data_IF_539084863275
#
_entry.id   IF_539084863275
#
_cell.length_a   1.000
_cell.length_b   1.000
_cell.length_c   1.000
_cell.angle_alpha   90.00
_cell.angle_beta   90.00
_cell.angle_gamma   90.00
#
_symmetry.space_group_name_H-M   'P 1'
#
loop_
_entity.id
_entity.type
_entity.pdbx_description
1 polymer ?
#
# COMPACT_ATOMS: atom_id res chain seq x y z
N UNK A 1 -32.05 -35.24 18.35
CA UNK A 1 -30.64 -36.53 18.31
C UNK A 1 -29.72 -36.04 16.69
N UNK A 2 -28.85 -35.02 17.13
CA UNK A 2 -27.91 -34.96 16.20
C UNK A 2 -26.63 -34.07 17.12
N UNK A 3 -25.13 -34.20 17.26
CA UNK A 3 -24.10 -34.32 17.87
C UNK A 3 -23.74 -32.94 17.38
N UNK A 4 -23.12 -32.11 18.79
CA UNK A 4 -22.37 -31.13 19.41
C UNK A 4 -21.16 -31.00 18.34
N UNK A 5 -20.73 -29.73 17.55
CA UNK A 5 -19.30 -29.01 17.11
C UNK A 5 -18.81 -28.19 18.16
N UNK A 6 -17.75 -28.76 18.53
CA UNK A 6 -16.79 -27.99 19.21
C UNK A 6 -16.03 -26.59 18.83
N UNK A 7 -16.58 -25.59 19.61
CA UNK A 7 -15.69 -23.84 19.18
C UNK A 7 -14.76 -24.05 19.85
N UNK A 8 -13.68 -24.07 18.31
CA UNK A 8 -12.43 -23.62 18.54
C UNK A 8 -11.71 -22.15 19.51
N UNK A 9 -11.35 -22.32 20.53
CA UNK A 9 -11.52 -21.25 21.32
C UNK A 9 -9.64 -20.98 20.96
N UNK A 10 -9.84 -19.87 20.41
CA UNK A 10 -8.36 -18.84 19.96
C UNK A 10 -7.69 -18.36 21.45
N UNK A 11 -6.49 -19.21 21.72
CA UNK A 11 -5.63 -18.87 22.63
C UNK A 11 -5.23 -17.28 22.55
N UNK A 12 -5.95 -16.67 23.61
CA UNK A 12 -5.73 -15.13 23.57
C UNK A 12 -3.79 -15.12 24.29
N UNK A 13 -2.94 -14.88 23.98
CA UNK A 13 -1.57 -14.37 24.45
C UNK A 13 -1.40 -12.89 24.60
N UNK A 14 -1.97 -12.92 26.26
CA UNK A 14 -2.12 -11.65 26.97
C UNK A 14 -0.17 -11.37 27.35
N UNK A 15 1.01 -10.68 26.76
CA UNK A 15 2.07 -10.54 27.62
C UNK A 15 1.90 -8.81 28.39
N UNK A 16 2.01 -9.31 29.68
CA UNK A 16 1.89 -8.20 30.60
C UNK A 16 3.38 -7.83 30.65
N UNK A 17 4.02 -6.18 30.48
CA UNK A 17 4.66 -5.60 31.08
C UNK A 17 4.17 -3.95 31.56
N UNK A 18 4.67 -4.31 32.96
CA UNK A 18 4.77 -3.17 33.52
C UNK A 18 4.98 -1.66 33.65
N UNK A 19 4.56 -0.61 33.87
CA UNK A 19 4.93 0.58 33.88
C UNK A 19 5.87 0.78 35.06
N UNK A 20 6.84 1.45 34.63
CA UNK A 20 8.00 2.03 36.16
C UNK A 20 8.93 3.28 35.43
N UNK A 21 8.00 4.26 35.83
CA UNK A 21 8.46 5.32 35.94
C UNK A 21 10.56 5.97 36.15
N UNK A 22 10.90 6.63 35.39
CA UNK A 22 12.15 7.63 35.26
C UNK A 22 12.75 8.40 34.24
N UNK A 23 12.97 9.69 34.91
CA UNK A 23 12.55 11.03 33.95
C UNK A 23 14.45 10.85 33.48
N UNK A 24 14.35 12.34 32.90
CA UNK A 24 15.35 13.27 32.27
C UNK A 24 16.03 12.73 30.98
N UNK A 25 15.70 13.42 29.75
CA UNK A 25 16.56 14.48 29.74
C UNK A 25 16.35 15.10 27.68
N UNK A 26 15.94 16.84 28.40
CA UNK A 26 16.14 17.63 27.71
C UNK A 26 17.18 17.49 26.36
N UNK A 27 17.51 16.95 25.33
CA UNK A 27 18.68 16.86 24.47
C UNK A 27 18.15 17.60 22.83
N UNK A 28 18.14 19.46 23.06
CA UNK A 28 17.81 20.17 21.42
C UNK A 28 18.90 19.71 20.36
N UNK A 29 18.73 18.84 19.77
CA UNK A 29 19.68 18.59 18.58
C UNK A 29 18.97 19.49 17.55
N UNK A 30 20.02 19.67 16.38
CA UNK A 30 19.42 20.84 15.15
C UNK A 30 18.65 19.87 14.44
N UNK A 31 17.34 20.16 13.95
CA UNK A 31 16.38 19.85 13.02
C UNK A 31 17.49 19.74 11.72
N UNK A 32 17.95 18.91 11.45
CA UNK A 32 18.82 17.70 10.00
C UNK A 32 17.54 17.44 8.81
N UNK A 33 17.52 18.52 8.54
CA UNK A 33 16.92 17.97 6.93
C UNK A 33 16.49 16.92 6.53
N UNK A 34 15.03 16.66 6.80
CA UNK A 34 14.10 15.77 6.34
C UNK A 34 14.64 15.06 4.85
N UNK A 35 15.22 14.33 5.18
CA UNK A 35 15.45 13.31 3.83
C UNK A 35 13.90 12.39 3.34
N UNK A 36 13.55 12.93 2.20
CA UNK A 36 12.20 11.83 1.40
C UNK A 36 12.50 10.49 1.74
N UNK A 37 11.91 9.70 2.24
CA UNK A 37 11.62 8.42 2.70
C UNK A 37 11.24 8.13 1.27
N UNK A 38 12.16 7.47 0.75
CA UNK A 38 11.48 6.77 -0.13
C UNK A 38 11.04 5.72 0.02
N UNK A 39 9.54 5.39 -0.47
CA UNK A 39 8.64 4.23 -0.61
C UNK A 39 9.37 2.66 -0.78
N UNK A 40 10.18 2.74 -1.71
CA UNK A 40 10.58 1.63 -2.35
C UNK A 40 11.94 1.41 -2.31
N UNK A 41 12.75 1.86 -1.37
CA UNK A 41 14.12 1.89 -1.45
C UNK A 41 14.26 0.34 0.06
N UNK A 42 14.22 -0.42 -0.57
CA UNK A 42 14.42 -1.92 0.06
C UNK A 42 15.93 -2.04 0.19
N UNK A 43 16.89 -2.91 0.58
CA UNK A 43 18.17 -3.37 1.06
C UNK A 43 19.21 -2.84 0.63
N UNK A 44 19.51 -1.02 0.58
CA UNK A 44 20.32 -0.38 0.35
C UNK A 44 20.40 0.64 1.52
N UNK A 45 21.49 0.53 2.44
CA UNK A 45 22.06 1.53 3.72
C UNK A 45 22.46 2.85 3.14
N UNK A 46 22.61 2.79 1.88
CA UNK A 46 23.06 4.08 1.02
C UNK A 46 22.13 4.79 0.03
N UNK A 47 21.87 6.51 0.35
CA UNK A 47 21.00 6.50 -0.78
C UNK A 47 21.38 6.40 -1.82
N UNK A 48 20.88 6.15 -3.10
CA UNK A 48 21.08 5.51 -4.56
C UNK A 48 20.98 7.11 -4.86
N UNK A 49 22.09 7.30 -5.67
CA UNK A 49 23.05 8.97 -6.56
C UNK A 49 21.79 8.57 -7.54
N UNK A 50 21.34 10.29 -7.41
CA UNK A 50 20.15 10.66 -8.47
C UNK A 50 20.49 10.55 -9.93
N UNK A 51 21.92 10.05 -10.21
CA UNK A 51 21.98 9.49 -11.72
C UNK A 51 21.30 7.87 -11.72
N UNK A 52 21.56 7.38 -10.49
CA UNK A 52 20.84 6.00 -11.27
C UNK A 52 19.57 5.97 -10.93
N UNK A 53 18.66 6.76 -10.15
CA UNK A 53 17.27 7.19 -9.99
C UNK A 53 16.88 7.93 -11.39
N UNK A 54 17.62 8.80 -12.03
CA UNK A 54 16.74 9.42 -13.33
C UNK A 54 17.43 8.52 -14.09
N UNK A 55 18.01 7.38 -14.25
CA UNK A 55 18.37 6.36 -15.28
C UNK A 55 17.35 5.40 -14.88
N UNK A 56 16.59 4.90 -13.93
CA UNK A 56 15.65 3.95 -13.13
C UNK A 56 14.42 5.12 -13.54
N UNK A 57 13.95 5.94 -13.72
CA UNK A 57 12.45 7.02 -13.90
C UNK A 57 11.93 6.47 -14.89
N UNK A 58 10.97 5.50 -15.11
CA UNK A 58 10.21 5.48 -16.24
C UNK A 58 8.71 6.37 -15.96
N UNK A 59 8.31 6.89 -14.85
CA UNK A 59 7.61 8.10 -15.30
C UNK A 59 7.36 9.23 -16.02
N UNK A 60 8.64 9.52 -16.82
CA UNK A 60 8.58 10.55 -17.73
C UNK A 60 8.20 10.45 -18.90
N UNK A 61 8.11 8.77 -19.13
CA UNK A 61 7.36 7.93 -20.10
C UNK A 61 6.30 7.40 -20.11
N UNK A 62 5.62 6.86 -18.96
CA UNK A 62 4.85 6.33 -18.70
C UNK A 62 3.53 7.60 -18.76
N UNK A 63 3.59 8.54 -18.40
CA UNK A 63 3.05 9.68 -18.31
C UNK A 63 2.46 10.31 -19.95
N UNK A 64 3.07 9.53 -21.10
CA UNK A 64 2.59 9.79 -21.76
C UNK A 64 1.20 8.87 -22.11
N UNK A 65 1.69 7.36 -21.59
CA UNK A 65 0.66 5.98 -21.90
C UNK A 65 -0.15 6.46 -20.59
N UNK A 66 -0.60 7.37 -19.62
CA UNK A 66 -1.50 7.03 -19.08
C UNK A 66 -3.64 6.83 -19.84
N UNK A 67 -3.49 7.48 -20.68
CA UNK A 67 -4.84 6.88 -21.56
C UNK A 67 -5.21 5.73 -21.98
N UNK A 68 -3.92 4.97 -21.95
CA UNK A 68 -3.40 4.00 -22.97
C UNK A 68 -4.26 2.85 -21.61
N UNK A 69 -3.64 2.79 -20.38
CA UNK A 69 -4.09 2.33 -18.90
C UNK A 69 -5.21 2.21 -19.04
N UNK A 70 -5.78 3.79 -18.56
CA UNK A 70 -7.22 3.86 -18.23
C UNK A 70 -7.70 2.97 -19.11
N UNK A 71 -7.90 2.98 -20.11
CA UNK A 71 -8.43 2.41 -20.85
C UNK A 71 -8.68 0.76 -21.17
N UNK A 72 -7.33 0.45 -20.97
CA UNK A 72 -6.96 -1.16 -20.53
C UNK A 72 -7.27 -1.21 -19.49
N UNK A 73 -7.76 -0.80 -18.16
CA UNK A 73 -8.25 -0.74 -16.69
C UNK A 73 -9.86 -0.89 -16.81
N UNK A 74 -10.41 -0.07 -17.72
CA UNK A 74 -11.80 -0.46 -18.44
C UNK A 74 -12.11 -1.46 -18.84
N UNK A 75 -11.44 -1.91 -19.59
CA UNK A 75 -11.96 -3.07 -19.88
C UNK A 75 -11.32 -4.69 -19.51
N UNK A 76 -10.49 -4.21 -18.67
CA UNK A 76 -10.13 -5.30 -17.62
C UNK A 76 -11.16 -5.66 -16.74
N UNK A 77 -11.91 -4.37 -15.53
CA UNK A 77 -12.79 -4.35 -15.00
C UNK A 77 -13.93 -5.07 -15.88
N UNK A 78 -14.26 -4.74 -16.98
CA UNK A 78 -15.54 -5.12 -17.91
C UNK A 78 -15.34 -6.95 -17.99
N UNK A 79 -14.44 -7.10 -18.33
CA UNK A 79 -14.21 -8.52 -18.98
C UNK A 79 -14.32 -9.45 -17.11
N UNK A 80 -13.43 -8.58 -16.01
CA UNK A 80 -14.07 -9.22 -14.35
C UNK A 80 -15.12 -9.64 -14.39
N UNK A 81 -16.15 -8.87 -14.68
CA UNK A 81 -17.55 -8.57 -14.49
C UNK A 81 -18.57 -9.54 -15.00
N UNK A 82 -18.17 -9.75 -16.38
CA UNK A 82 -18.74 -10.58 -17.57
C UNK A 82 -17.84 -12.32 -17.31
N UNK A 83 -17.26 -12.35 -16.48
CA UNK A 83 -16.61 -13.17 -15.87
C UNK A 83 -16.83 -14.02 -14.59
N UNK A 84 -17.99 -12.83 -13.96
CA UNK A 84 -18.68 -12.93 -12.90
C UNK A 84 -17.50 -12.62 -11.23
N UNK A 85 -16.49 -12.64 -11.38
CA UNK A 85 -15.42 -12.30 -10.51
C UNK A 85 -15.79 -10.92 -9.96
N UNK A 86 -16.48 -9.85 -10.19
CA UNK A 86 -16.75 -9.14 -9.46
C UNK A 86 -18.21 -8.66 -9.91
N UNK A 87 -18.81 -8.34 -9.37
CA UNK A 87 -20.66 -7.88 -9.25
C UNK A 87 -20.51 -6.48 -10.64
N UNK A 88 -21.74 -5.98 -11.16
CA UNK A 88 -21.99 -5.21 -12.03
C UNK A 88 -22.10 -3.95 -11.66
N UNK A 89 -21.79 -4.08 -10.10
CA UNK A 89 -22.27 -2.43 -9.53
C UNK A 89 -20.92 -2.23 -9.26
N UNK A 90 -19.80 -2.87 -8.54
CA UNK A 90 -18.42 -2.43 -8.12
C UNK A 90 -17.46 -2.38 -9.90
N UNK A 91 -18.22 -2.72 -10.66
CA UNK A 91 -17.72 -2.96 -12.05
C UNK A 91 -17.93 -1.31 -12.32
N UNK A 92 -18.92 -0.80 -12.12
CA UNK A 92 -19.46 0.72 -12.82
C UNK A 92 -18.66 1.46 -11.78
N UNK A 93 -18.77 0.98 -10.22
CA UNK A 93 -17.15 2.29 -9.39
C UNK A 93 -16.38 2.48 -9.69
N UNK A 94 -15.75 1.28 -10.59
CA UNK A 94 -14.30 1.54 -10.74
C UNK A 94 -14.29 2.23 -12.15
N UNK A 95 -15.34 2.03 -13.11
CA UNK A 95 -15.20 2.75 -14.46
C UNK A 95 -15.71 4.52 -14.03
N UNK A 96 -16.55 4.71 -13.18
CA UNK A 96 -17.02 6.06 -12.67
C UNK A 96 -15.03 6.77 -12.17
N UNK A 97 -14.69 5.71 -10.93
CA UNK A 97 -13.39 6.38 -10.24
C UNK A 97 -12.44 6.29 -11.25
N UNK A 98 -12.26 5.58 -12.98
CA UNK A 98 -11.53 5.82 -13.40
C UNK A 98 -11.78 6.68 -14.41
N UNK A 99 -13.19 7.51 -14.71
CA UNK A 99 -13.30 8.56 -15.70
C UNK A 99 -12.60 10.22 -14.52
N UNK A 100 -12.77 10.08 -13.62
CA UNK A 100 -11.65 11.12 -12.54
C UNK A 100 -10.65 11.23 -12.33
N UNK A 101 -9.74 10.44 -13.36
CA UNK A 101 -8.41 10.01 -13.59
C UNK A 101 -8.16 11.04 -14.76
#
# INVERSE_FOLDING_TARGET
NLPNKPQQKGLVVRCASASSSSGNTVTNGPPSSSKEAKLWGGRFEDSVTEAVEKFTESISFDKALYKQDIRGSRAHASMLAHQGLISTEDRDKIQEGLDEI
#
